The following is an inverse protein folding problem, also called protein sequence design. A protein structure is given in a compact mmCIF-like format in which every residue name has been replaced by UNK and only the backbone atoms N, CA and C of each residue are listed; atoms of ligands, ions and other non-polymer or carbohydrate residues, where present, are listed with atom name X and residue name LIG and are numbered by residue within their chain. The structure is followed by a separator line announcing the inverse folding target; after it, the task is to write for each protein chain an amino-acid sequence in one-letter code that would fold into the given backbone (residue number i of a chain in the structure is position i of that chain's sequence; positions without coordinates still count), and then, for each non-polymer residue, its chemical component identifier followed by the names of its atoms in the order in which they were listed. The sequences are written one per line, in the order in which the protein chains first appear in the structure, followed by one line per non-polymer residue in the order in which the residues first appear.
data_IF_043267485592
#
_entry.id   IF_043267485592
#
_cell.length_a   1.000
_cell.length_b   1.000
_cell.length_c   1.000
_cell.angle_alpha   90.00
_cell.angle_beta   90.00
_cell.angle_gamma   90.00
#
_symmetry.space_group_name_H-M   'P 1'
#
loop_
_entity.id
_entity.type
_entity.pdbx_description
1 polymer ?
#
# COMPACT_ATOMS: atom_id res chain seq x y z
N UNK A 1 10.85 22.80 18.85
CA UNK A 1 11.42 21.22 19.02
C UNK A 1 12.88 21.46 17.88
N UNK A 2 13.55 19.66 18.51
CA UNK A 2 14.66 19.27 17.69
C UNK A 2 13.97 17.69 16.74
N UNK A 3 14.32 17.26 15.82
CA UNK A 3 14.02 16.18 14.83
C UNK A 3 13.64 15.30 15.88
N UNK A 4 14.80 15.07 17.04
CA UNK A 4 14.97 13.80 18.17
C UNK A 4 13.83 13.50 19.15
N UNK A 5 12.84 14.67 18.78
CA UNK A 5 11.32 15.38 20.14
C UNK A 5 10.34 14.54 19.26
N UNK A 6 10.67 14.99 17.69
CA UNK A 6 8.76 14.60 16.90
C UNK A 6 8.52 13.03 17.02
N UNK A 7 7.69 13.04 16.63
CA UNK A 7 7.08 11.67 17.34
C UNK A 7 6.21 11.29 15.81
N UNK A 8 5.41 10.27 15.60
CA UNK A 8 4.73 10.14 14.26
C UNK A 8 3.55 10.40 14.50
N UNK A 9 3.11 10.91 15.81
CA UNK A 9 1.14 10.95 16.14
C UNK A 9 1.26 12.76 15.74
N UNK A 10 2.28 13.17 15.33
CA UNK A 10 2.44 14.82 15.18
C UNK A 10 2.57 15.03 13.87
N UNK A 11 2.16 14.00 13.18
CA UNK A 11 2.24 14.18 11.69
C UNK A 11 0.53 14.52 11.58
N UNK A 12 -0.24 14.11 12.34
CA UNK A 12 -1.24 14.48 11.89
C UNK A 12 -1.90 16.10 12.24
N UNK A 13 -0.96 16.72 12.86
CA UNK A 13 -1.02 18.37 12.67
C UNK A 13 -0.57 18.84 11.28
N UNK A 14 -0.05 17.88 10.33
CA UNK A 14 0.63 18.54 9.12
C UNK A 14 -0.32 18.44 7.92
N UNK A 15 -0.38 19.30 7.36
CA UNK A 15 -0.92 18.93 5.73
C UNK A 15 0.28 18.63 4.56
N UNK A 16 0.02 17.72 3.36
CA UNK A 16 1.42 17.54 2.64
C UNK A 16 0.89 19.07 1.69
N UNK A 17 2.22 19.44 1.48
CA UNK A 17 2.39 20.27 0.83
C UNK A 17 2.97 20.66 -0.35
N UNK A 18 3.63 19.33 -1.03
CA UNK A 18 4.30 19.34 -2.20
C UNK A 18 4.89 17.39 -1.80
N UNK A 19 4.77 17.27 -3.10
CA UNK A 19 4.99 15.53 -2.93
C UNK A 19 5.77 15.20 -4.36
N UNK A 20 6.67 14.76 -4.87
CA UNK A 20 7.76 14.07 -5.61
C UNK A 20 7.53 12.62 -5.75
N UNK A 21 6.93 12.29 -6.78
CA UNK A 21 6.44 10.65 -7.10
C UNK A 21 7.22 10.07 -8.12
N UNK A 22 7.30 8.62 -8.05
CA UNK A 22 7.74 7.59 -9.41
C UNK A 22 6.74 6.51 -9.26
N UNK A 23 6.71 5.96 -10.86
CA UNK A 23 5.59 4.85 -10.84
C UNK A 23 6.54 3.23 -10.42
N UNK A 24 6.01 2.56 -9.41
CA UNK A 24 6.81 1.57 -9.16
C UNK A 24 6.64 0.21 -10.05
N UNK A 25 5.41 0.50 -11.20
CA UNK A 25 5.39 -0.99 -11.82
C UNK A 25 6.54 -1.63 -12.10
N UNK A 26 7.49 -0.65 -12.59
CA UNK A 26 8.80 -1.30 -13.46
C UNK A 26 7.81 -1.46 -14.69
N UNK A 27 8.41 -1.71 -15.54
CA UNK A 27 8.97 -2.46 -16.70
C UNK A 27 8.16 -4.00 -17.39
N UNK A 28 7.19 -4.20 -17.42
CA UNK A 28 6.15 -6.23 -17.14
C UNK A 28 5.86 -5.51 -18.54
N UNK A 29 5.89 -7.04 -18.65
CA UNK A 29 4.62 -7.28 -20.11
C UNK A 29 3.72 -7.39 -19.65
N UNK A 30 3.14 -7.51 -18.37
CA UNK A 30 1.60 -8.02 -17.82
C UNK A 30 0.95 -6.95 -16.75
N UNK A 31 0.15 -6.33 -16.48
CA UNK A 31 0.24 -5.53 -15.25
C UNK A 31 -1.04 -5.88 -14.98
N UNK A 32 -1.26 -5.35 -13.02
CA UNK A 32 -2.50 -6.14 -12.58
C UNK A 32 -3.81 -5.91 -13.47
N UNK A 33 -4.10 -4.66 -13.53
CA UNK A 33 -5.38 -4.24 -14.52
C UNK A 33 -5.56 -5.42 -15.51
N UNK A 34 -4.37 -5.51 -16.28
CA UNK A 34 -4.57 -6.76 -17.66
C UNK A 34 -5.18 -7.85 -17.12
N UNK A 35 -4.59 -8.25 -15.53
CA UNK A 35 -5.98 -9.61 -15.40
C UNK A 35 -7.11 -9.12 -14.94
N UNK A 36 -7.45 -8.21 -14.46
CA UNK A 36 -8.68 -7.97 -13.69
C UNK A 36 -9.22 -7.91 -15.19
N UNK A 37 -8.97 -7.46 -16.48
CA UNK A 37 -9.49 -7.00 -17.69
C UNK A 37 -9.78 -8.53 -18.29
N UNK A 38 -8.80 -9.51 -17.74
CA UNK A 38 -8.80 -11.29 -18.52
C UNK A 38 -10.13 -11.38 -17.59
N UNK A 39 -10.26 -11.29 -16.13
CA UNK A 39 -11.15 -11.68 -15.13
C UNK A 39 -12.82 -11.33 -15.59
N UNK A 40 -12.40 -10.29 -15.92
CA UNK A 40 -13.90 -9.51 -16.19
C UNK A 40 -14.54 -9.84 -18.11
N UNK A 41 -13.50 -10.16 -18.70
CA UNK A 41 -14.05 -10.94 -19.87
C UNK A 41 -14.73 -12.32 -19.91
N UNK A 42 -13.73 -12.75 -19.15
CA UNK A 42 -13.83 -13.94 -18.74
C UNK A 42 -15.51 -14.32 -18.06
N UNK A 43 -15.92 -13.26 -17.29
CA UNK A 43 -17.09 -12.96 -16.61
C UNK A 43 -18.59 -12.95 -18.07
N UNK A 44 -18.38 -11.36 -18.95
CA UNK A 44 -19.16 -11.32 -19.89
C UNK A 44 -19.56 -12.58 -20.74
N UNK A 45 -18.47 -13.25 -21.09
CA UNK A 45 -18.95 -14.57 -21.87
C UNK A 45 -20.02 -15.66 -21.32
N UNK A 46 -19.97 -16.36 -21.43
CA UNK A 46 -20.83 -17.44 -21.49
C UNK A 46 -21.06 -18.04 -20.05
N UNK A 47 -21.76 -18.10 -18.41
CA UNK A 47 -21.42 -18.47 -17.55
C UNK A 47 -20.46 -19.98 -17.35
N UNK A 48 -20.15 -20.64 -17.99
CA UNK A 48 -19.72 -21.84 -17.84
C UNK A 48 -18.89 -22.17 -16.57
N UNK A 49 -18.14 -23.53 -16.66
CA UNK A 49 -17.42 -24.10 -15.21
C UNK A 49 -16.29 -23.47 -15.67
N UNK A 50 -15.51 -22.88 -17.13
CA UNK A 50 -14.35 -23.14 -17.17
C UNK A 50 -14.23 -21.42 -17.43
N UNK A 51 -15.14 -20.95 -17.87
CA UNK A 51 -14.96 -19.05 -17.48
C UNK A 51 -14.87 -18.25 -16.22
N UNK A 52 -15.77 -19.55 -15.36
CA UNK A 52 -15.81 -19.02 -13.81
C UNK A 52 -14.68 -19.23 -13.18
N UNK A 53 -13.76 -20.47 -13.23
CA UNK A 53 -12.30 -20.94 -12.83
C UNK A 53 -11.72 -20.12 -13.23
N UNK A 54 -11.38 -19.66 -14.80
CA UNK A 54 -10.59 -18.63 -15.24
C UNK A 54 -10.74 -17.00 -14.43
N UNK A 55 -12.03 -16.98 -14.62
CA UNK A 55 -11.57 -15.52 -14.23
C UNK A 55 -11.73 -15.27 -12.59
N UNK A 56 -11.68 -16.33 -11.73
CA UNK A 56 -11.14 -16.17 -10.29
C UNK A 56 -9.85 -16.54 -10.28
N UNK A 57 -9.00 -17.16 -11.24
CA UNK A 57 -7.73 -17.33 -11.68
C UNK A 57 -6.81 -15.97 -11.77
N UNK A 58 -7.61 -14.99 -13.19
CA UNK A 58 -6.68 -14.55 -13.09
C UNK A 58 -7.11 -12.76 -12.37
N UNK A 59 -8.31 -12.96 -12.08
CA UNK A 59 -8.59 -11.83 -10.66
C UNK A 59 -7.41 -12.25 -9.37
N UNK A 60 -7.31 -13.49 -9.18
CA UNK A 60 -6.46 -13.69 -8.26
C UNK A 60 -4.77 -13.16 -8.79
N UNK A 61 -4.80 -13.27 -9.92
CA UNK A 61 -3.01 -12.71 -10.38
C UNK A 61 -2.98 -11.07 -10.01
N UNK A 62 -4.20 -10.65 -10.53
CA UNK A 62 -4.26 -9.00 -10.34
C UNK A 62 -3.67 -8.54 -9.06
N UNK A 63 -4.60 -9.25 -8.16
CA UNK A 63 -4.48 -9.18 -7.09
C UNK A 63 -3.25 -9.46 -6.28
N UNK A 64 -2.83 -10.75 -6.43
CA UNK A 64 -1.39 -11.23 -5.94
C UNK A 64 0.00 -9.78 -6.94
N UNK A 65 0.06 -9.81 -7.64
CA UNK A 65 0.49 -8.77 -8.70
C UNK A 65 0.88 -7.75 -8.24
N UNK A 66 0.15 -6.72 -7.59
CA UNK A 66 -0.50 -5.48 -6.89
C UNK A 66 0.35 -5.57 -6.02
N UNK A 67 -0.22 -6.72 -4.62
CA UNK A 67 0.51 -6.75 -3.47
C UNK A 67 1.76 -7.05 -3.78
N UNK A 68 2.23 -7.74 -4.71
CA UNK A 68 4.12 -7.80 -4.90
C UNK A 68 4.66 -6.62 -5.15
N UNK A 69 3.97 -6.09 -6.17
CA UNK A 69 4.93 -4.79 -6.86
C UNK A 69 4.80 -3.79 -5.70
N UNK A 70 3.62 -3.39 -4.67
CA UNK A 70 3.54 -2.41 -3.66
C UNK A 70 4.61 -3.12 -2.47
N UNK A 71 4.09 -4.74 -2.25
CA UNK A 71 5.45 -4.77 -1.36
C UNK A 71 6.97 -4.69 -1.30
N UNK A 72 7.26 -4.61 -2.17
CA UNK A 72 8.47 -4.87 -2.94
C UNK A 72 9.32 -3.59 -3.15
N UNK A 73 8.20 -2.15 -3.59
CA UNK A 73 8.58 -0.95 -3.47
C UNK A 73 8.85 -0.27 -1.69
N UNK A 74 8.38 -1.00 -1.09
CA UNK A 74 8.56 -0.76 0.20
C UNK A 74 9.28 -1.34 1.14
N UNK A 75 10.02 -2.00 -0.25
CA UNK A 75 11.64 -2.84 0.75
C UNK A 75 11.30 -4.21 1.54
N UNK A 76 10.07 -4.87 1.40
CA UNK A 76 9.78 -6.14 2.05
C UNK A 76 11.28 -7.18 1.92
N UNK A 77 11.89 -7.09 0.74
CA UNK A 77 12.64 -7.85 0.42
C UNK A 77 14.47 -7.35 1.38
N UNK A 78 14.48 -6.60 1.61
CA UNK A 78 15.30 -5.65 2.42
C UNK A 78 15.10 -6.49 4.29
N UNK A 79 13.97 -6.65 4.23
CA UNK A 79 13.54 -6.89 5.61
C UNK A 79 13.77 -8.89 5.73
N UNK A 80 13.56 -9.18 4.55
CA UNK A 80 13.65 -10.62 5.04
C UNK A 80 14.68 -11.88 4.59
N UNK A 81 15.78 -10.79 3.23
CA UNK A 81 16.86 -11.41 2.69
C UNK A 81 16.29 -12.52 1.94
N UNK A 82 17.02 -13.65 1.87
CA UNK A 82 16.64 -14.56 1.04
C UNK A 82 15.27 -15.27 0.75
N UNK A 83 14.82 -14.92 2.38
CA UNK A 83 13.26 -15.96 2.47
C UNK A 83 11.99 -15.12 1.60
N UNK A 84 11.61 -15.75 0.70
CA UNK A 84 10.19 -15.42 0.20
C UNK A 84 8.96 -15.47 1.08
N UNK A 85 8.39 -14.05 1.44
CA UNK A 85 7.42 -14.07 2.25
C UNK A 85 6.39 -14.93 1.74
N UNK A 86 5.42 -15.30 2.44
CA UNK A 86 4.06 -15.56 1.94
C UNK A 86 3.09 -14.24 1.47
N UNK A 87 2.13 -14.67 0.83
CA UNK A 87 1.35 -13.70 0.66
C UNK A 87 0.45 -13.31 1.82
N UNK A 88 0.00 -13.84 3.10
CA UNK A 88 -0.50 -13.28 4.19
C UNK A 88 0.59 -11.86 4.56
N UNK A 89 2.30 -13.01 4.69
CA UNK A 89 2.97 -11.97 5.16
C UNK A 89 2.99 -10.27 4.28
N UNK A 90 2.69 -10.82 3.25
CA UNK A 90 3.12 -9.36 2.50
C UNK A 90 1.65 -8.61 2.35
N UNK A 91 0.40 -9.44 2.51
CA UNK A 91 -0.72 -8.08 3.50
C UNK A 91 -0.72 -7.68 4.31
N UNK A 92 -0.02 -8.37 5.23
CA UNK A 92 -0.22 -7.68 7.20
C UNK A 92 1.08 -6.72 6.52
N UNK A 93 2.11 -6.94 6.32
CA UNK A 93 3.62 -6.28 5.63
C UNK A 93 2.42 -4.62 4.70
N UNK A 94 2.14 -4.56 3.99
CA UNK A 94 1.96 -3.38 3.46
C UNK A 94 0.27 -2.52 4.74
N UNK A 95 -0.30 -3.47 5.15
CA UNK A 95 -1.11 -2.87 6.32
C UNK A 95 -0.19 -1.85 7.17
N UNK A 96 1.00 -2.64 7.89
CA UNK A 96 1.92 -1.85 8.80
C UNK A 96 2.61 -0.59 8.05
N UNK A 97 2.86 -0.82 6.75
CA UNK A 97 3.37 0.56 6.19
C UNK A 97 2.45 1.34 5.68
N UNK A 98 1.08 1.86 6.16
CA UNK A 98 -0.19 2.71 6.05
C UNK A 98 -1.07 2.75 4.35
N UNK A 99 -0.54 1.65 3.89
CA UNK A 99 -1.15 1.66 2.26
C UNK A 99 -2.75 1.48 2.69
N UNK A 100 -3.10 0.51 3.21
CA UNK A 100 -4.35 0.29 3.28
C UNK A 100 -4.87 -0.51 5.00
N UNK A 101 -6.47 -0.58 4.86
CA UNK A 101 -6.68 -0.39 6.31
C UNK A 101 -7.02 -2.34 6.49
N UNK A 102 -6.10 -3.28 7.82
CA UNK A 102 -6.43 -4.39 7.55
C UNK A 102 -7.92 -4.78 7.90
N UNK A 103 -8.55 -4.19 8.42
CA UNK A 103 -10.23 -4.69 8.08
C UNK A 103 -10.35 -5.29 6.24
N UNK A 104 -10.18 -4.35 5.17
CA UNK A 104 -10.10 -4.48 4.41
C UNK A 104 -9.54 -6.03 3.64
N UNK A 105 -7.94 -5.94 4.23
CA UNK A 105 -7.36 -7.24 3.80
C UNK A 105 -8.31 -8.33 4.27
N UNK A 106 -8.58 -8.44 5.83
CA UNK A 106 -9.11 -9.65 6.35
C UNK A 106 -10.08 -10.32 5.08
N UNK A 107 -11.44 -9.35 4.96
CA UNK A 107 -12.41 -9.65 4.10
C UNK A 107 -11.85 -10.30 2.87
N UNK A 108 -10.96 -9.59 1.72
CA UNK A 108 -9.79 -10.21 0.54
C UNK A 108 -9.37 -11.56 0.93
N UNK A 109 -8.59 -11.99 1.94
CA UNK A 109 -8.33 -12.70 2.36
C UNK A 109 -9.36 -13.87 3.00
N UNK A 110 -10.21 -13.95 3.38
CA UNK A 110 -11.31 -14.64 3.61
C UNK A 110 -11.88 -14.73 2.52
N UNK A 111 -12.57 -14.55 1.77
CA UNK A 111 -13.15 -14.81 0.19
C UNK A 111 -12.07 -15.50 -0.55
N UNK A 112 -10.64 -14.94 -0.65
CA UNK A 112 -9.76 -15.54 -1.31
C UNK A 112 -9.37 -17.07 -0.79
N UNK A 113 -9.51 -17.35 0.29
CA UNK A 113 -9.49 -18.74 1.19
C UNK A 113 -10.48 -20.04 0.67
N UNK A 114 -12.10 -19.17 1.24
CA UNK A 114 -13.29 -19.62 0.49
C UNK A 114 -13.34 -20.38 -0.69
N UNK A 115 -12.48 -19.67 -1.78
CA UNK A 115 -12.61 -20.20 -3.34
C UNK A 115 -11.15 -21.41 -3.49
N UNK A 116 -10.23 -20.66 -2.40
CA UNK A 116 -9.09 -22.00 -2.85
C UNK A 116 -9.16 -23.30 -2.28
N UNK A 117 -9.81 -23.58 -1.27
CA UNK A 117 -10.03 -24.46 -0.25
C UNK A 117 -10.47 -25.94 -0.70
N UNK A 118 -11.83 -25.24 -1.21
CA UNK A 118 -13.59 -26.30 -1.70
C UNK A 118 -13.33 -27.41 -2.92
N UNK A 119 -11.97 -27.26 -4.13
CA UNK A 119 -12.01 -27.25 -5.03
C UNK A 119 -13.50 -27.19 -5.53
N UNK A 120 -14.36 -26.71 -4.97
CA UNK A 120 -16.06 -26.68 -5.52
C UNK A 120 -15.47 -25.75 -6.86
N UNK A 121 -16.74 -25.82 -7.46
CA UNK A 121 -17.28 -25.15 -8.95
C UNK A 121 -17.67 -23.52 -8.24
N UNK A 122 -17.36 -22.44 -8.23
CA UNK A 122 -17.89 -21.42 -7.86
C UNK A 122 -19.13 -21.07 -8.49
N UNK A 123 -19.71 -20.83 -7.33
CA UNK A 123 -21.18 -20.14 -7.69
C UNK A 123 -21.08 -18.96 -8.67
N UNK A 124 -21.63 -18.36 -9.84
CA UNK A 124 -21.30 -16.97 -10.11
C UNK A 124 -21.62 -15.73 -9.70
N UNK A 125 -22.33 -15.46 -8.93
CA UNK A 125 -22.47 -14.54 -7.18
C UNK A 125 -21.04 -14.30 -6.68
N UNK A 126 -20.47 -15.31 -6.52
CA UNK A 126 -19.33 -15.49 -5.66
C UNK A 126 -17.91 -14.97 -6.81
N UNK A 127 -17.88 -15.18 -7.88
CA UNK A 127 -16.99 -14.84 -8.61
C UNK A 127 -16.92 -13.21 -9.06
N UNK A 128 -18.60 -12.70 -9.47
CA UNK A 128 -18.63 -11.44 -9.30
C UNK A 128 -17.97 -10.89 -8.33
N UNK A 129 -18.87 -11.25 -7.33
CA UNK A 129 -18.47 -10.49 -5.85
C UNK A 129 -16.91 -10.39 -5.78
N UNK A 130 -15.99 -11.80 -5.90
CA UNK A 130 -14.99 -11.64 -5.91
C UNK A 130 -13.88 -10.59 -6.80
N UNK A 131 -13.87 -10.46 -7.89
CA UNK A 131 -13.79 -9.99 -9.12
C UNK A 131 -13.92 -8.40 -8.58
N UNK A 132 -15.36 -7.99 -7.71
CA UNK A 132 -15.15 -6.63 -7.71
C UNK A 132 -14.77 -6.02 -6.42
N UNK A 133 -14.43 -7.07 -5.63
CA UNK A 133 -13.36 -6.70 -4.32
C UNK A 133 -11.74 -6.68 -4.84
N UNK A 134 -11.76 -6.99 -6.08
CA UNK A 134 -10.32 -7.22 -6.55
C UNK A 134 -10.28 -6.24 -6.90
N UNK A 135 -11.37 -5.78 -7.75
CA UNK A 135 -10.96 -4.11 -8.63
C UNK A 135 -11.19 -2.65 -7.47
N UNK A 136 -12.36 -2.98 -6.36
CA UNK A 136 -11.58 -1.88 -5.48
C UNK A 136 -10.48 -2.13 -5.00
N UNK A 137 -9.57 -3.10 -4.53
CA UNK A 137 -8.64 -3.07 -4.24
C UNK A 137 -7.30 -2.40 -4.98
N UNK A 138 -7.59 -2.96 -6.12
CA UNK A 138 -6.46 -2.44 -6.88
C UNK A 138 -6.64 -0.94 -7.50
N UNK A 139 -8.00 -0.31 -7.01
CA UNK A 139 -8.11 1.35 -7.41
C UNK A 139 -8.09 1.79 -6.24
N UNK A 140 -8.00 1.47 -5.02
CA UNK A 140 -7.68 1.96 -3.79
C UNK A 140 -6.29 2.13 -3.32
N UNK A 141 -5.19 1.37 -4.31
CA UNK A 141 -3.75 1.43 -3.95
C UNK A 141 -3.50 1.60 -5.52
N UNK A 142 -4.07 2.43 -6.89
CA UNK A 142 -3.36 2.48 -7.87
C UNK A 142 -2.81 3.95 -7.89
N UNK A 143 -2.85 5.05 -7.11
CA UNK A 143 -2.15 6.02 -6.82
C UNK A 143 -0.89 6.02 -6.19
N UNK A 144 -0.53 4.73 -5.41
CA UNK A 144 0.47 4.29 -4.85
C UNK A 144 1.52 3.28 -5.86
N UNK A 145 0.67 3.29 -6.55
CA UNK A 145 1.36 2.38 -7.87
C UNK A 145 2.24 3.17 -8.90
N UNK A 146 0.90 4.41 -9.40
CA UNK A 146 1.65 4.88 -10.02
C UNK A 146 2.49 6.41 -10.16
N UNK A 147 2.09 6.55 -8.52
CA UNK A 147 2.36 8.06 -8.40
C UNK A 147 3.50 7.51 -6.99
N UNK A 148 4.34 6.27 -6.59
CA UNK A 148 4.85 6.18 -5.29
C UNK A 148 5.35 6.82 -4.87
N UNK A 149 5.22 8.19 -3.70
CA UNK A 149 6.01 9.29 -3.42
C UNK A 149 7.48 8.53 -3.02
N UNK A 150 8.17 9.09 -3.38
CA UNK A 150 9.92 9.33 -3.24
C UNK A 150 10.26 10.72 -2.07
N UNK A 151 9.15 12.09 -2.04
CA UNK A 151 9.46 12.94 -1.60
C UNK A 151 8.05 13.68 -1.07
N UNK A 152 8.03 13.92 0.15
CA UNK A 152 6.69 14.54 0.68
C UNK A 152 6.94 15.76 1.50
N UNK A 153 6.94 17.15 0.96
CA UNK A 153 6.90 18.14 2.05
C UNK A 153 5.63 18.02 3.15
N UNK A 154 5.79 18.12 4.86
CA UNK A 154 4.61 18.21 5.54
C UNK A 154 4.83 19.90 6.04
N UNK A 155 3.63 20.79 5.55
CA UNK A 155 4.10 21.83 6.02
C UNK A 155 2.65 21.59 7.51
N UNK A 156 3.13 22.58 8.69
CA UNK A 156 2.33 22.37 10.03
C UNK A 156 0.51 23.44 9.23
N UNK A 157 -0.53 22.83 9.76
CA UNK A 157 -1.43 23.26 9.73
C UNK A 157 -1.13 24.63 10.60
N UNK A 158 -1.83 25.64 10.21
CA UNK A 158 -2.09 27.00 11.23
C UNK A 158 -3.47 26.78 11.48
N UNK A 159 -3.94 26.48 12.71
CA UNK A 159 -5.05 27.02 13.35
C UNK A 159 -5.06 27.92 14.21
N UNK A 160 -6.06 28.73 13.48
CA UNK A 160 -6.50 30.28 14.29
C UNK A 160 -6.56 29.98 15.70
N UNK A 161 -7.34 29.09 15.68
CA UNK A 161 -7.82 28.53 17.29
C UNK A 161 -7.05 27.31 18.21
N UNK A 162 -6.38 26.91 17.28
CA UNK A 162 -5.25 25.43 18.44
C UNK A 162 -4.13 26.74 18.83
N UNK A 163 -3.38 27.33 19.93
CA UNK A 163 -1.86 27.65 20.35
C UNK A 163 -1.28 25.88 20.30
N UNK A 164 -0.61 25.40 19.53
CA UNK A 164 0.33 24.49 19.60
C UNK A 164 0.80 24.48 21.00
N UNK A 165 0.60 23.19 21.32
CA UNK A 165 1.18 23.29 22.91
C UNK A 165 2.72 23.02 22.98
N UNK A 166 3.53 22.59 21.82
CA UNK A 166 4.35 22.13 21.53
C UNK A 166 4.82 22.95 20.49
N UNK A 167 6.02 23.62 20.18
CA UNK A 167 6.65 24.80 19.01
C UNK A 167 7.03 23.17 17.90
N UNK A 168 6.00 23.01 17.12
CA UNK A 168 6.58 22.10 16.39
C UNK A 168 7.14 22.48 15.14
N UNK A 169 8.09 22.04 14.00
CA UNK A 169 8.73 22.91 13.18
C UNK A 169 7.59 23.12 11.87
N UNK A 170 7.61 24.40 11.33
CA UNK A 170 7.33 24.59 10.46
C UNK A 170 6.91 23.76 8.89
N UNK A 171 8.27 23.35 8.87
CA UNK A 171 7.92 22.32 7.73
C UNK A 171 8.91 20.89 7.93
N UNK A 172 8.20 19.89 7.56
CA UNK A 172 8.91 18.53 7.60
C UNK A 172 8.90 17.38 6.16
N UNK A 173 10.50 17.47 5.76
CA UNK A 173 10.87 16.93 4.87
C UNK A 173 11.09 15.30 5.05
N UNK A 174 10.16 14.84 4.24
CA UNK A 174 10.44 13.10 4.30
C UNK A 174 10.89 11.92 2.66
N UNK A 175 11.73 11.44 2.91
CA UNK A 175 12.52 10.95 1.66
C UNK A 175 12.22 9.41 1.81
N UNK A 176 10.82 8.88 0.81
CA UNK A 176 11.34 7.67 0.99
C UNK A 176 12.17 6.75 0.00
N UNK A 177 12.88 5.75 0.23
CA UNK A 177 13.76 5.52 -0.81
C UNK A 177 13.04 3.90 -1.64
N UNK A 178 12.84 3.76 -2.72
CA UNK A 178 11.69 2.57 -3.30
C UNK A 178 12.73 1.44 -3.30
N UNK A 179 12.00 0.29 -2.67
CA UNK A 179 13.13 -0.87 -2.97
C UNK A 179 13.96 -1.13 -1.76
N UNK A 180 14.62 0.01 -0.81
CA UNK A 180 15.70 -0.15 0.23
C UNK A 180 15.06 -0.33 2.04
N UNK A 181 14.05 -0.24 2.03
CA UNK A 181 13.20 -0.30 3.31
C UNK A 181 13.83 0.89 3.88
N UNK A 182 14.32 1.85 3.23
CA UNK A 182 14.21 3.23 4.45
C UNK A 182 14.16 4.08 3.73
N UNK A 183 13.99 5.30 5.20
CA UNK A 183 13.15 6.66 4.86
C UNK A 183 13.57 7.82 5.29
N UNK A 184 13.82 8.75 5.32
CA UNK A 184 14.63 10.24 6.15
C UNK A 184 13.78 10.82 6.00
N UNK A 185 14.02 11.35 7.27
CA UNK A 185 12.99 12.80 7.68
C UNK A 185 14.23 14.05 8.07
N UNK A 186 13.90 15.18 7.73
CA UNK A 186 14.67 16.08 7.34
C UNK A 186 14.06 17.39 8.02
N UNK A 187 14.68 18.15 9.18
CA UNK A 187 13.48 18.91 9.79
C UNK A 187 14.58 20.16 10.23
N UNK A 188 14.66 21.61 10.37
CA UNK A 188 15.58 22.30 10.42
C UNK A 188 17.19 22.30 10.34
N UNK A 189 16.98 21.08 9.13
CA UNK A 189 18.63 20.86 8.93
C UNK A 189 19.38 20.02 9.19
N UNK A 190 18.72 19.32 10.50
CA UNK A 190 18.88 17.98 10.73
C UNK A 190 18.06 16.91 10.31
N UNK A 191 18.91 16.03 9.83
CA UNK A 191 18.60 14.54 9.27
C UNK A 191 18.05 13.83 10.42
N UNK A 192 17.48 12.31 10.06
CA UNK A 192 17.18 11.42 10.33
C UNK A 192 16.49 10.24 9.81
N UNK A 193 17.43 8.99 9.76
CA UNK A 193 17.42 8.18 9.01
C UNK A 193 16.46 7.25 9.60
N UNK A 194 16.01 6.21 9.36
CA UNK A 194 14.80 5.34 9.62
C UNK A 194 15.23 3.99 9.04
N UNK A 195 15.28 2.61 8.99
CA UNK A 195 15.49 1.36 8.29
C UNK A 195 14.17 0.74 8.45
N UNK A 196 14.36 0.11 8.13
CA UNK A 196 13.03 -0.99 8.27
C UNK A 196 13.03 -2.69 8.99
N UNK A 197 14.32 -2.36 9.57
CA UNK A 197 14.92 -3.01 10.65
C UNK A 197 14.43 -2.46 11.98
N UNK A 198 14.24 -0.80 11.97
CA UNK A 198 13.63 -0.15 13.30
C UNK A 198 12.37 -0.56 13.37
N UNK A 199 11.79 -0.57 15.19
CA UNK A 199 10.29 -0.68 15.06
C UNK A 199 9.57 0.61 14.58
N UNK A 200 10.24 1.84 15.19
CA UNK A 200 9.96 3.38 14.71
C UNK A 200 9.76 3.10 13.17
N UNK A 201 10.42 2.62 12.41
CA UNK A 201 10.34 2.72 10.75
C UNK A 201 9.03 2.56 10.01
N UNK A 202 7.94 1.66 10.79
CA UNK A 202 6.76 1.33 10.88
C UNK A 202 5.78 2.52 10.98
N UNK A 203 5.67 3.35 12.39
CA UNK A 203 4.67 4.18 12.51
C UNK A 203 5.14 5.37 12.12
N UNK A 204 6.66 5.63 11.58
CA UNK A 204 6.78 6.85 10.93
C UNK A 204 6.45 6.68 9.55
N UNK A 205 6.78 5.86 8.52
CA UNK A 205 6.13 5.46 7.41
C UNK A 205 4.60 5.41 7.11
N UNK A 206 3.66 4.81 7.77
CA UNK A 206 2.24 4.34 8.10
C UNK A 206 2.17 5.74 8.22
N UNK A 207 2.27 6.40 9.33
CA UNK A 207 1.60 8.06 9.58
C UNK A 207 1.49 9.02 8.25
N UNK A 208 2.88 8.86 7.16
CA UNK A 208 3.41 9.40 6.53
C UNK A 208 2.86 9.07 5.53
N UNK A 209 2.62 8.17 5.24
CA UNK A 209 1.51 7.47 4.05
C UNK A 209 0.18 7.60 4.23
N UNK A 210 -0.12 7.57 5.07
CA UNK A 210 -2.02 8.14 5.61
C UNK A 210 -2.20 9.16 5.51
N UNK A 211 -0.77 10.52 6.12
CA UNK A 211 -1.45 11.88 5.82
C UNK A 211 -1.24 12.52 4.47
N UNK A 212 -0.05 11.57 3.54
CA UNK A 212 -0.70 11.77 1.35
C UNK A 212 -1.51 10.87 1.26
N UNK A 213 -1.93 9.98 1.56
CA UNK A 213 -3.27 9.43 0.81
C UNK A 213 -4.73 9.77 1.32
N UNK A 214 -4.68 10.63 2.36
CA UNK A 214 -6.12 11.09 3.39
C UNK A 214 -6.22 12.56 2.34
#
# INVERSE_FOLDING_TARGET
MKLLELKPLHIEEYQNSSTSSCPIQGERGIYPFNYLDFAKLDIAEEKSRRTLINSIGNAKRAFHLQVDIISDALGLGELRGARHPGFPEKLDFISKCGVISPNILRKLNFVRNKVEHDYAIPKSEEVDDYVDIVELFLMATKSVVDDFPVMIELELMEDEFCVPSLELPKLIRAEIKPYKGCMVLTCKGENREFNIKDSIYFEWLSAIIRNHLG
#
